data_IF_206204372771
#
_entry.id   IF_206204372771
#
_cell.length_a   1.000
_cell.length_b   1.000
_cell.length_c   1.000
_cell.angle_alpha   90.00
_cell.angle_beta   90.00
_cell.angle_gamma   90.00
#
_symmetry.space_group_name_H-M   'P 1'
#
loop_
_entity.id
_entity.type
_entity.pdbx_description
1 polymer ?
#
# COMPACT_ATOMS: atom_id res chain seq x y z
N UNK A 1 -31.59 -13.47 28.30
CA UNK A 1 -31.56 -13.94 26.98
C UNK A 1 -30.76 -13.23 25.92
N UNK A 2 -30.48 -13.49 25.11
CA UNK A 2 -30.29 -12.21 23.82
C UNK A 2 -31.35 -11.46 23.37
N UNK A 3 -32.34 -13.08 23.06
CA UNK A 3 -33.75 -12.42 22.70
C UNK A 3 -34.83 -11.05 23.52
N UNK A 4 -34.81 -11.41 24.66
CA UNK A 4 -34.97 -10.07 25.77
C UNK A 4 -34.64 -8.79 25.42
N UNK A 5 -32.96 -8.71 25.53
CA UNK A 5 -32.05 -7.86 25.50
C UNK A 5 -32.71 -6.62 23.67
N UNK A 6 -32.91 -7.68 23.02
CA UNK A 6 -33.12 -6.93 21.55
C UNK A 6 -34.61 -6.62 21.52
N UNK A 7 -35.51 -7.02 22.46
CA UNK A 7 -36.71 -6.59 22.16
C UNK A 7 -36.83 -5.12 23.22
N UNK A 8 -35.47 -4.62 24.04
CA UNK A 8 -35.95 -3.58 24.45
C UNK A 8 -35.20 -2.66 23.83
N UNK A 9 -33.92 -2.54 23.36
CA UNK A 9 -33.27 -1.67 22.27
C UNK A 9 -34.08 -1.65 21.34
N UNK A 10 -34.42 -2.62 21.17
CA UNK A 10 -35.51 -2.04 19.67
C UNK A 10 -36.85 -1.02 19.96
N UNK A 11 -37.06 -1.27 21.51
CA UNK A 11 -38.08 0.09 21.51
C UNK A 11 -37.63 1.27 21.94
N UNK A 12 -36.86 1.06 22.81
CA UNK A 12 -35.66 2.56 23.03
C UNK A 12 -35.48 3.32 21.55
N UNK A 13 -35.53 2.57 20.79
CA UNK A 13 -35.43 2.93 19.11
C UNK A 13 -36.30 3.76 18.68
N UNK A 14 -37.32 2.92 18.75
CA UNK A 14 -38.68 3.20 18.24
C UNK A 14 -39.29 3.99 18.94
N UNK A 15 -39.25 4.44 20.29
CA UNK A 15 -39.15 5.32 21.36
C UNK A 15 -39.04 7.04 21.44
N UNK A 16 -38.21 6.89 20.35
CA UNK A 16 -37.41 8.25 19.57
C UNK A 16 -36.35 8.45 21.08
N UNK A 17 -36.06 7.83 22.04
CA UNK A 17 -34.59 8.27 22.92
C UNK A 17 -34.05 8.71 22.32
N UNK A 18 -33.51 10.29 23.07
CA UNK A 18 -32.00 10.70 22.68
C UNK A 18 -30.67 9.83 22.46
N UNK A 19 -30.16 10.15 21.75
CA UNK A 19 -28.67 9.46 21.55
C UNK A 19 -28.12 9.13 22.51
N UNK A 20 -27.78 9.93 23.56
CA UNK A 20 -27.40 9.41 24.72
C UNK A 20 -27.76 8.65 25.65
N UNK A 21 -29.09 8.85 25.69
CA UNK A 21 -29.99 8.04 26.60
C UNK A 21 -30.14 6.36 26.11
N UNK A 22 -29.97 6.19 24.65
CA UNK A 22 -30.37 5.03 23.85
C UNK A 22 -28.51 4.39 24.29
N UNK A 23 -27.79 4.99 24.09
CA UNK A 23 -25.79 5.20 24.18
C UNK A 23 -26.09 4.43 25.74
N UNK A 24 -25.69 5.18 26.38
CA UNK A 24 -26.29 4.52 27.52
C UNK A 24 -27.23 3.17 28.01
N UNK A 25 -28.19 3.30 27.70
CA UNK A 25 -29.28 2.20 27.98
C UNK A 25 -28.25 0.60 27.09
N UNK A 26 -27.76 0.92 25.90
CA UNK A 26 -27.26 -0.30 25.41
C UNK A 26 -25.78 -0.32 26.03
N UNK A 27 -25.24 0.18 26.73
CA UNK A 27 -24.08 0.20 27.01
C UNK A 27 -23.84 -0.80 28.32
N UNK A 28 -25.39 -0.17 28.89
CA UNK A 28 -25.66 -1.18 30.35
C UNK A 28 -25.94 -2.83 30.11
N UNK A 29 -26.16 -2.89 28.56
CA UNK A 29 -26.53 -4.44 28.30
C UNK A 29 -25.42 -4.93 27.71
N UNK A 30 -24.65 -4.82 27.08
CA UNK A 30 -23.51 -5.27 26.79
C UNK A 30 -22.36 -5.55 27.93
N UNK A 31 -21.81 -6.74 27.42
CA UNK A 31 -20.72 -7.27 28.28
C UNK A 31 -19.45 -6.30 28.50
N UNK A 32 -18.64 -6.58 29.48
CA UNK A 32 -18.34 -5.44 29.41
C UNK A 32 -16.35 -6.18 28.38
N UNK A 33 -16.02 -5.00 27.31
CA UNK A 33 -15.07 -5.39 26.55
C UNK A 33 -13.92 -5.75 27.36
N UNK A 34 -13.28 -6.81 26.39
CA UNK A 34 -11.76 -7.31 27.33
C UNK A 34 -10.86 -6.82 26.27
N UNK A 35 -9.87 -6.44 26.67
CA UNK A 35 -8.48 -6.05 25.62
C UNK A 35 -7.60 -6.99 25.77
N UNK A 36 -7.38 -7.88 26.40
CA UNK A 36 -6.31 -9.25 26.52
C UNK A 36 -6.80 -10.36 25.68
N UNK A 37 -6.17 -11.13 24.62
CA UNK A 37 -5.92 -12.09 23.86
C UNK A 37 -5.07 -13.34 24.75
N UNK A 38 -5.73 -14.31 24.50
CA UNK A 38 -4.85 -15.76 24.99
C UNK A 38 -4.23 -15.98 23.23
N UNK A 39 -3.03 -16.03 23.08
CA UNK A 39 -2.25 -16.43 21.58
C UNK A 39 -1.34 -17.59 21.75
N UNK A 40 -1.99 -18.33 21.09
CA UNK A 40 -1.32 -20.16 21.13
C UNK A 40 0.32 -20.26 20.42
N UNK A 41 0.61 -21.35 20.15
CA UNK A 41 1.31 -21.48 19.45
C UNK A 41 1.17 -22.30 18.02
N UNK A 42 -0.09 -22.49 17.39
CA UNK A 42 -0.45 -23.03 16.40
C UNK A 42 -0.83 -21.55 15.60
N UNK A 43 -1.07 -20.40 16.00
CA UNK A 43 -0.63 -18.90 15.50
C UNK A 43 -2.37 -18.65 15.59
N UNK A 44 -2.92 -19.24 16.41
CA UNK A 44 -4.63 -18.77 17.16
C UNK A 44 -4.30 -17.85 17.85
N UNK A 45 -5.51 -16.63 17.88
CA UNK A 45 -5.68 -15.78 19.28
C UNK A 45 -7.41 -15.92 19.96
N UNK A 46 -7.25 -16.47 21.05
CA UNK A 46 -8.44 -16.30 21.24
C UNK A 46 -8.99 -15.00 22.32
N UNK A 47 -9.90 -14.10 21.67
CA UNK A 47 -10.83 -13.85 22.56
C UNK A 47 -11.67 -14.08 23.78
N UNK A 48 -11.93 -13.73 25.08
CA UNK A 48 -12.62 -14.99 25.81
C UNK A 48 -14.13 -13.94 25.58
N UNK A 49 -14.24 -12.90 25.14
CA UNK A 49 -14.98 -11.55 25.02
C UNK A 49 -14.89 -11.10 23.72
N UNK A 50 -15.52 -9.83 23.59
CA UNK A 50 -16.25 -8.61 23.05
C UNK A 50 -14.72 -8.18 23.09
N UNK A 51 -13.84 -7.71 22.18
CA UNK A 51 -12.89 -7.07 22.07
C UNK A 51 -12.99 -5.44 22.60
N UNK A 52 -12.14 -5.01 23.28
CA UNK A 52 -12.43 -3.48 23.06
C UNK A 52 -12.34 -2.93 21.53
N UNK A 53 -12.98 -1.87 20.82
CA UNK A 53 -13.12 -1.59 19.97
C UNK A 53 -11.91 -1.41 19.17
N UNK A 54 -10.66 -0.54 20.13
CA UNK A 54 -9.62 0.16 19.40
C UNK A 54 -8.40 -1.57 19.03
N UNK A 55 -9.01 -2.42 19.90
CA UNK A 55 -7.83 -3.71 20.14
C UNK A 55 -8.41 -4.62 19.16
N UNK A 56 -9.81 -4.12 18.68
CA UNK A 56 -10.39 -5.17 17.84
C UNK A 56 -10.26 -5.10 16.52
N UNK A 57 -9.58 -3.40 15.94
CA UNK A 57 -9.51 -2.68 14.67
C UNK A 57 -7.91 -3.33 14.84
N UNK A 58 -7.24 -3.17 15.55
CA UNK A 58 -5.71 -3.64 15.53
C UNK A 58 -5.57 -5.56 15.19
N UNK A 59 -6.48 -5.88 15.99
CA UNK A 59 -6.50 -7.76 15.93
C UNK A 59 -7.20 -7.99 14.05
N UNK A 60 -8.04 -7.27 13.37
CA UNK A 60 -8.65 -7.12 12.20
C UNK A 60 -7.54 -6.80 10.93
N UNK A 61 -6.55 -6.38 11.50
CA UNK A 61 -5.76 -6.21 10.68
C UNK A 61 -4.32 -7.12 10.61
N UNK A 62 -4.20 -7.33 11.55
CA UNK A 62 -3.14 -8.19 12.01
C UNK A 62 -3.70 -9.82 11.52
N UNK A 63 -4.49 -10.13 11.81
CA UNK A 63 -5.07 -11.77 11.95
C UNK A 63 -6.66 -11.74 11.24
N UNK A 64 -7.09 -13.30 10.80
CA UNK A 64 -8.04 -13.30 9.92
C UNK A 64 -9.25 -13.61 10.94
N UNK A 65 -10.51 -13.72 11.21
CA UNK A 65 -11.40 -14.02 11.86
C UNK A 65 -11.64 -15.62 11.10
N UNK A 66 -11.53 -16.72 12.13
CA UNK A 66 -11.78 -17.98 12.24
C UNK A 66 -13.11 -18.67 12.78
N UNK A 67 -13.58 -17.82 13.66
CA UNK A 67 -14.94 -18.17 14.37
C UNK A 67 -15.13 -16.93 15.59
N UNK A 68 -16.48 -16.55 15.67
CA UNK A 68 -16.82 -16.10 16.24
C UNK A 68 -18.30 -15.86 17.18
N UNK A 69 -17.91 -16.89 17.92
CA UNK A 69 -18.88 -17.64 18.88
C UNK A 69 -18.91 -17.03 19.80
N UNK A 70 -19.12 -17.77 21.39
CA UNK A 70 -18.88 -17.56 22.70
C UNK A 70 -17.44 -16.95 22.84
N UNK A 71 -16.54 -17.30 21.87
CA UNK A 71 -15.04 -16.40 21.98
C UNK A 71 -14.58 -16.15 20.75
N UNK A 72 -14.28 -15.34 20.57
CA UNK A 72 -13.61 -14.68 18.94
C UNK A 72 -12.35 -15.87 18.48
N UNK A 73 -12.20 -16.24 17.58
CA UNK A 73 -10.78 -17.29 17.44
C UNK A 73 -10.33 -16.62 15.88
N UNK A 74 -9.04 -15.86 16.48
CA UNK A 74 -7.99 -14.89 15.20
C UNK A 74 -7.04 -16.43 14.76
N UNK A 75 -6.95 -16.02 13.63
CA UNK A 75 -5.65 -16.76 12.99
C UNK A 75 -4.31 -16.11 12.49
N UNK A 76 -3.49 -15.95 13.02
CA UNK A 76 -2.26 -15.41 12.02
C UNK A 76 -1.69 -15.82 10.90
N UNK A 77 -1.96 -15.36 9.73
CA UNK A 77 -1.10 -16.04 8.59
C UNK A 77 -0.03 -14.69 7.62
N UNK A 78 0.47 -15.29 7.24
CA UNK A 78 1.55 -14.63 6.31
C UNK A 78 0.40 -13.20 5.76
N UNK A 79 -0.42 -13.66 5.03
CA UNK A 79 -1.27 -12.52 4.52
C UNK A 79 -1.50 -11.64 5.29
N UNK A 80 -2.22 -12.28 6.58
CA UNK A 80 -2.88 -11.19 7.72
C UNK A 80 -2.02 -10.54 8.11
N UNK A 81 -0.56 -11.13 8.51
CA UNK A 81 0.42 -10.07 9.12
C UNK A 81 0.88 -9.06 7.31
N UNK A 82 0.93 -9.19 6.19
CA UNK A 82 1.56 -8.68 5.39
C UNK A 82 0.35 -7.92 4.90
N UNK A 83 -0.92 -7.71 4.96
CA UNK A 83 -1.86 -7.14 5.08
C UNK A 83 -1.82 -5.66 6.30
N UNK A 84 -1.29 -5.94 7.27
CA UNK A 84 -0.71 -5.01 9.01
C UNK A 84 0.49 -4.25 7.88
N UNK A 85 1.43 -4.91 7.69
CA UNK A 85 2.61 -4.12 6.36
C UNK A 85 2.11 -3.30 5.39
N UNK A 86 0.76 -3.70 4.96
CA UNK A 86 0.69 -2.69 3.54
C UNK A 86 -0.19 -1.67 4.09
N UNK A 87 -0.94 -1.57 5.47
CA UNK A 87 -1.57 -0.55 6.02
C UNK A 87 -0.37 0.48 6.77
N UNK A 88 0.95 -0.19 6.61
CA UNK A 88 1.91 1.19 7.11
C UNK A 88 2.45 0.74 8.72
N UNK A 89 2.00 -0.26 9.53
CA UNK A 89 2.35 -0.74 10.81
C UNK A 89 3.95 -1.14 10.99
N UNK A 90 4.30 -0.87 11.34
CA UNK A 90 5.97 -1.52 11.53
C UNK A 90 6.33 -2.50 12.45
N UNK A 91 7.31 -3.22 12.35
CA UNK A 91 7.58 -5.04 12.82
C UNK A 91 7.13 -4.55 14.66
N UNK A 92 8.18 -3.09 14.91
CA UNK A 92 8.57 -3.20 16.26
C UNK A 92 6.78 -2.78 16.84
N UNK A 93 6.19 -2.37 16.28
CA UNK A 93 4.61 -1.92 16.65
C UNK A 93 3.51 -2.70 16.71
N UNK A 94 3.64 -4.15 16.04
CA UNK A 94 3.11 -5.07 15.74
C UNK A 94 3.74 -6.09 16.88
N UNK A 95 4.99 -6.33 17.40
CA UNK A 95 5.00 -6.99 18.33
C UNK A 95 4.99 -6.15 19.69
N UNK A 96 5.39 -4.79 19.98
CA UNK A 96 4.77 -4.35 20.97
C UNK A 96 3.00 -4.63 21.20
N UNK A 97 2.43 -4.42 20.22
CA UNK A 97 1.15 -4.32 20.47
C UNK A 97 0.54 -5.71 20.75
N UNK A 98 0.96 -6.70 20.27
CA UNK A 98 0.99 -8.11 20.92
C UNK A 98 1.34 -8.33 22.06
N UNK A 99 2.35 -8.30 22.55
CA UNK A 99 2.89 -8.37 23.96
C UNK A 99 2.20 -7.75 24.62
N UNK A 100 1.50 -6.69 24.80
CA UNK A 100 0.40 -5.45 25.46
C UNK A 100 -0.79 -6.09 25.71
N UNK A 101 -1.20 -6.80 24.61
CA UNK A 101 -2.78 -7.47 24.58
C UNK A 101 -2.58 -8.58 24.99
N UNK A 102 -1.84 -9.93 24.84
CA UNK A 102 -1.42 -10.94 25.22
C UNK A 102 -1.39 -11.13 26.73
N UNK A 103 -2.15 -12.28 27.22
CA UNK A 103 -2.12 -12.64 28.34
C UNK A 103 -1.00 -13.27 29.17
N UNK A 104 0.03 -13.78 27.80
CA UNK A 104 1.17 -14.36 27.98
C UNK A 104 1.85 -14.11 26.91
N UNK A 105 3.94 -14.57 27.35
CA UNK A 105 4.53 -14.61 26.54
C UNK A 105 4.16 -15.16 24.83
N UNK A 106 4.41 -14.21 24.02
CA UNK A 106 4.48 -14.33 22.38
C UNK A 106 4.77 -15.63 22.25
N UNK A 107 4.07 -16.67 21.56
CA UNK A 107 4.79 -17.73 21.09
C UNK A 107 5.66 -17.60 19.85
N UNK A 108 6.93 -18.22 20.00
CA UNK A 108 8.14 -17.81 19.21
C UNK A 108 7.51 -18.60 17.67
N UNK A 109 6.44 -18.89 17.20
CA UNK A 109 5.88 -19.66 16.02
C UNK A 109 5.78 -18.08 15.38
N UNK A 110 4.93 -17.32 16.27
CA UNK A 110 3.95 -15.76 15.59
C UNK A 110 5.20 -14.78 15.70
N UNK A 111 6.31 -14.54 16.46
CA UNK A 111 7.32 -13.90 16.77
C UNK A 111 8.28 -13.67 15.16
N UNK A 112 8.14 -15.08 15.05
CA UNK A 112 8.87 -15.19 13.93
C UNK A 112 8.13 -14.80 12.44
N UNK A 113 6.90 -15.23 12.19
CA UNK A 113 6.15 -14.75 11.17
C UNK A 113 6.25 -13.44 10.68
N UNK A 114 5.98 -12.97 11.89
CA UNK A 114 6.24 -11.54 12.10
C UNK A 114 7.14 -11.02 11.45
N UNK A 115 8.48 -11.19 12.19
CA UNK A 115 9.98 -11.22 11.12
C UNK A 115 10.27 -11.34 9.99
N UNK A 116 9.64 -12.43 9.36
CA UNK A 116 9.86 -13.16 8.33
C UNK A 116 9.15 -12.53 7.22
N UNK A 117 7.87 -11.89 7.39
CA UNK A 117 6.81 -11.26 6.95
C UNK A 117 7.59 -9.59 6.76
N UNK A 118 8.15 -9.13 7.53
CA UNK A 118 8.92 -7.67 7.82
C UNK A 118 9.64 -7.62 6.69
N UNK A 119 10.96 -8.49 7.35
CA UNK A 119 11.79 -9.20 6.12
C UNK A 119 11.90 -8.93 4.17
N UNK A 120 10.50 -9.41 4.05
CA UNK A 120 9.49 -9.83 2.90
C UNK A 120 9.58 -8.38 2.38
N UNK A 121 8.82 -8.00 3.09
CA UNK A 121 7.93 -6.92 3.12
C UNK A 121 8.47 -5.48 2.03
N UNK A 122 8.47 -5.34 1.24
CA UNK A 122 9.31 -3.70 0.40
C UNK A 122 10.08 -4.32 0.02
N UNK A 123 10.78 -5.16 0.00
CA UNK A 123 11.96 -5.73 -0.90
C UNK A 123 11.83 -5.60 -2.82
N UNK A 124 10.55 -5.36 -3.18
CA UNK A 124 10.09 -5.31 -4.10
C UNK A 124 9.25 -3.77 -4.15
N UNK A 125 9.61 -2.55 -5.20
CA UNK A 125 9.42 -1.26 -5.12
C UNK A 125 8.70 -1.59 -6.40
N UNK A 126 7.71 -0.56 -6.90
CA UNK A 126 6.87 0.23 -7.80
C UNK A 126 6.71 1.32 -7.98
N UNK A 127 6.52 2.56 -8.72
CA UNK A 127 6.40 3.39 -8.72
C UNK A 127 6.26 3.58 -10.29
N UNK A 128 5.35 4.99 -10.28
CA UNK A 128 4.48 5.38 -11.53
C UNK A 128 6.27 5.71 -12.43
N UNK A 129 5.85 5.66 -13.87
CA UNK A 129 6.95 6.61 -14.61
C UNK A 129 6.14 6.51 -16.07
N UNK A 130 5.65 8.12 -16.97
CA UNK A 130 5.17 8.04 -17.64
C UNK A 130 5.62 7.97 -18.60
N UNK A 131 7.06 8.09 -19.06
CA UNK A 131 8.43 8.92 -19.59
C UNK A 131 9.25 8.70 -19.12
N UNK A 132 10.52 8.02 -19.85
CA UNK A 132 11.66 8.20 -19.86
C UNK A 132 12.64 9.34 -20.14
N UNK A 133 13.71 9.52 -19.98
CA UNK A 133 14.67 10.08 -20.62
C UNK A 133 16.33 9.05 -21.19
N UNK A 134 16.46 8.83 -21.89
CA UNK A 134 18.02 7.96 -22.14
C UNK A 134 18.82 9.41 -22.50
N UNK A 135 20.43 9.59 -21.60
CA UNK A 135 21.28 9.87 -22.45
C UNK A 135 22.68 9.13 -22.91
N UNK A 136 23.39 9.84 -23.62
CA UNK A 136 24.03 8.88 -24.50
C UNK A 136 25.57 8.37 -23.12
N UNK A 137 25.37 9.32 -22.14
CA UNK A 137 26.62 8.84 -20.98
C UNK A 137 26.25 9.01 -20.05
N UNK A 138 26.59 9.10 -18.67
CA UNK A 138 26.03 9.10 -17.46
C UNK A 138 26.21 10.39 -16.64
N UNK A 139 27.30 11.35 -17.62
CA UNK A 139 27.67 12.36 -17.24
C UNK A 139 26.58 13.53 -17.96
N UNK A 140 26.17 13.83 -19.23
CA UNK A 140 25.30 14.08 -19.86
C UNK A 140 24.27 14.20 -18.71
N UNK A 141 23.33 12.88 -18.39
CA UNK A 141 22.35 12.65 -17.53
C UNK A 141 22.71 13.43 -16.15
N UNK A 142 24.07 13.43 -15.23
CA UNK A 142 23.35 14.12 -14.36
C UNK A 142 23.85 15.64 -14.23
N UNK A 143 24.01 16.07 -15.62
CA UNK A 143 24.63 17.57 -15.81
C UNK A 143 23.06 18.06 -16.06
N UNK A 144 22.40 17.54 -16.96
CA UNK A 144 20.97 17.49 -17.18
C UNK A 144 20.13 17.49 -16.06
N UNK A 145 20.31 16.44 -14.96
CA UNK A 145 19.37 16.68 -13.59
C UNK A 145 20.07 17.69 -12.54
N UNK A 146 21.53 18.28 -12.59
CA UNK A 146 21.73 19.09 -11.86
C UNK A 146 21.16 20.45 -12.46
N UNK A 147 20.97 20.91 -13.42
CA UNK A 147 20.55 22.19 -13.91
C UNK A 147 19.11 22.55 -13.33
N UNK A 148 19.03 23.17 -12.80
CA UNK A 148 17.99 24.38 -11.84
C UNK A 148 16.80 24.39 -13.14
N UNK A 149 17.43 24.61 -14.27
CA UNK A 149 15.72 24.81 -15.31
C UNK A 149 15.34 23.43 -15.46
N UNK A 150 15.73 22.27 -15.53
CA UNK A 150 14.81 21.32 -15.33
C UNK A 150 14.39 21.00 -14.42
N UNK A 151 14.27 21.22 -13.15
CA UNK A 151 13.62 21.04 -11.91
C UNK A 151 11.66 20.63 -12.09
N UNK A 152 11.44 21.67 -12.97
CA UNK A 152 9.93 21.90 -13.07
C UNK A 152 9.42 20.19 -13.82
N UNK A 153 10.31 19.56 -14.49
CA UNK A 153 10.30 18.22 -15.52
C UNK A 153 10.27 17.20 -14.53
N UNK A 154 9.97 17.10 -12.96
CA UNK A 154 10.19 15.72 -12.36
C UNK A 154 11.39 14.85 -12.47
N UNK A 155 12.52 15.38 -13.57
CA UNK A 155 13.35 13.75 -13.63
C UNK A 155 13.71 12.65 -12.25
N UNK A 156 13.96 12.13 -12.43
CA UNK A 156 14.41 10.99 -11.28
C UNK A 156 15.34 10.23 -12.07
N UNK A 157 16.09 10.02 -11.48
CA UNK A 157 17.49 8.85 -12.10
C UNK A 157 17.17 7.72 -11.69
N UNK A 158 16.73 6.22 -12.40
CA UNK A 158 16.31 5.10 -11.83
C UNK A 158 17.46 3.83 -12.51
N UNK A 159 18.57 4.65 -13.71
CA UNK A 159 19.76 4.14 -14.18
C UNK A 159 20.87 4.18 -14.65
N UNK A 160 22.42 3.97 -14.67
CA UNK A 160 22.99 5.25 -15.73
C UNK A 160 22.79 5.42 -16.27
N UNK A 161 22.56 6.55 -16.74
CA UNK A 161 22.02 7.23 -18.27
C UNK A 161 20.68 7.41 -18.00
N UNK A 162 19.78 6.71 -17.35
CA UNK A 162 18.40 7.03 -17.42
C UNK A 162 17.50 7.25 -16.20
N UNK A 163 16.32 8.58 -16.52
CA UNK A 163 15.93 9.07 -16.02
C UNK A 163 14.39 8.79 -16.32
N UNK A 164 13.45 8.61 -14.97
CA UNK A 164 12.20 8.74 -15.44
C UNK A 164 11.18 10.00 -15.14
N UNK A 165 10.15 10.60 -16.05
CA UNK A 165 9.28 11.68 -15.59
C UNK A 165 7.50 10.87 -15.52
N UNK A 166 6.87 11.68 -14.12
CA UNK A 166 5.67 11.63 -14.55
C UNK A 166 5.06 12.53 -15.77
N UNK A 167 5.82 13.17 -16.33
CA UNK A 167 5.33 13.63 -17.62
C UNK A 167 4.88 12.87 -18.51
N UNK A 168 3.73 12.98 -19.58
CA UNK A 168 3.76 12.46 -21.00
C UNK A 168 5.13 12.87 -21.61
N UNK A 169 5.73 11.89 -22.68
CA UNK A 169 6.64 12.27 -23.35
C UNK A 169 6.70 13.64 -24.21
N UNK A 170 5.57 14.08 -24.64
CA UNK A 170 5.10 15.18 -25.57
C UNK A 170 5.48 16.36 -24.62
N UNK A 171 5.54 16.71 -23.40
CA UNK A 171 4.99 17.71 -22.06
C UNK A 171 6.79 17.02 -21.91
N UNK A 172 7.08 16.28 -21.93
CA UNK A 172 8.80 16.41 -21.56
C UNK A 172 9.53 16.49 -22.74
N UNK A 173 9.49 16.21 -23.63
CA UNK A 173 9.85 16.88 -24.98
C UNK A 173 10.05 18.38 -25.31
N UNK A 174 8.63 18.57 -24.83
CA UNK A 174 9.10 20.60 -24.89
C UNK A 174 9.60 21.34 -24.16
N UNK A 175 9.16 20.67 -22.66
CA UNK A 175 9.99 21.55 -21.40
C UNK A 175 11.48 21.17 -21.64
N UNK A 176 12.13 20.12 -22.25
CA UNK A 176 13.51 19.53 -22.19
C UNK A 176 14.04 20.82 -23.22
N UNK A 177 13.16 20.84 -24.52
CA UNK A 177 13.42 21.94 -25.70
C UNK A 177 13.03 23.33 -25.36
N UNK A 178 12.13 23.98 -24.38
CA UNK A 178 12.69 24.85 -23.58
C UNK A 178 13.16 25.58 -22.51
N UNK A 179 14.02 24.54 -22.35
CA UNK A 179 15.03 24.87 -21.64
C UNK A 179 16.58 23.99 -22.09
N UNK A 180 16.96 24.56 -23.31
CA UNK A 180 18.27 24.29 -24.71
C UNK A 180 18.17 23.43 -24.42
N UNK A 181 17.89 21.85 -24.25
CA UNK A 181 18.00 20.56 -24.85
C UNK A 181 18.03 20.40 -25.55
N UNK A 182 18.68 19.44 -26.67
CA UNK A 182 17.90 19.03 -28.16
C UNK A 182 17.69 17.71 -28.05
N UNK A 183 16.41 17.30 -27.28
CA UNK A 183 15.65 16.11 -27.20
C UNK A 183 15.11 15.24 -28.48
N UNK A 184 15.53 13.70 -28.48
CA UNK A 184 14.71 12.80 -29.45
C UNK A 184 13.83 11.85 -29.21
N UNK A 185 12.81 12.56 -29.75
CA UNK A 185 11.73 11.39 -29.48
C UNK A 185 12.24 9.63 -30.00
N UNK A 186 11.68 8.34 -28.74
CA UNK A 186 12.47 7.26 -29.23
C UNK A 186 10.94 6.58 -29.61
N UNK A 187 11.16 5.76 -30.46
CA UNK A 187 10.47 4.76 -31.07
C UNK A 187 9.58 3.42 -29.93
N UNK A 188 9.05 2.72 -30.10
CA UNK A 188 8.43 1.88 -29.13
C UNK A 188 9.97 0.67 -28.97
N UNK A 189 10.94 0.52 -30.01
CA UNK A 189 11.75 -0.69 -30.13
C UNK A 189 13.15 0.34 -29.96
N UNK A 190 12.84 1.58 -29.16
CA UNK A 190 14.02 2.54 -28.62
C UNK A 190 15.38 2.92 -29.84
N UNK A 191 14.83 2.84 -31.17
CA UNK A 191 15.35 3.75 -32.28
C UNK A 191 14.16 5.28 -32.39
N UNK A 192 15.61 6.05 -32.94
CA UNK A 192 14.71 7.40 -32.86
C UNK A 192 13.71 7.74 -33.82
N UNK A 193 12.93 8.02 -32.94
CA UNK A 193 11.85 8.74 -33.93
C UNK A 193 11.63 9.78 -34.55
N UNK A 194 11.67 9.50 -35.85
CA UNK A 194 11.36 10.76 -36.38
C UNK A 194 10.34 11.76 -35.87
N UNK A 195 10.38 12.88 -35.67
CA UNK A 195 9.18 13.77 -35.04
C UNK A 195 8.10 13.70 -36.06
N UNK A 196 6.89 12.89 -36.05
CA UNK A 196 5.68 12.93 -36.70
C UNK A 196 4.66 13.81 -35.42
N UNK A 197 4.65 15.07 -36.23
CA UNK A 197 3.98 16.21 -35.65
C UNK A 197 2.50 15.15 -35.82
N UNK A 198 2.30 14.59 -34.58
CA UNK A 198 1.30 14.04 -34.27
C UNK A 198 0.00 15.26 -33.63
N UNK A 199 -1.43 15.35 -34.25
CA UNK A 199 -2.08 16.01 -33.78
C UNK A 199 -2.95 15.93 -32.16
N UNK A 200 -2.63 16.60 -31.76
CA UNK A 200 -3.67 16.06 -30.23
C UNK A 200 -4.42 15.32 -30.17
N UNK A 201 -4.39 14.29 -29.40
CA UNK A 201 -5.54 13.23 -29.07
C UNK A 201 -5.21 13.21 -27.97
N UNK A 202 -6.18 13.45 -26.46
CA UNK A 202 -6.70 12.34 -25.32
C UNK A 202 -5.69 12.64 -24.14
N UNK A 203 -5.29 13.97 -23.83
CA UNK A 203 -5.33 13.69 -22.36
C UNK A 203 -5.96 13.04 -21.53
N UNK A 204 -5.46 11.56 -20.61
CA UNK A 204 -6.07 11.21 -19.40
C UNK A 204 -5.00 11.16 -18.42
N UNK A 205 -4.73 11.79 -17.56
CA UNK A 205 -3.85 12.30 -16.30
C UNK A 205 -4.92 11.12 -15.61
N UNK A 206 -4.41 9.70 -15.45
CA UNK A 206 -4.68 8.88 -14.70
C UNK A 206 -3.88 8.91 -13.85
N UNK A 207 -4.01 9.91 -12.51
CA UNK A 207 -3.53 10.78 -10.91
C UNK A 207 -3.63 8.42 -10.61
N UNK A 208 -2.42 8.51 -10.00
CA UNK A 208 -2.79 6.62 -9.68
C UNK A 208 -3.11 6.83 -8.17
N UNK A 209 -3.87 6.87 -8.29
CA UNK A 209 -4.63 6.72 -6.31
C UNK A 209 -4.65 5.29 -5.95
N UNK A 210 -4.00 5.32 -4.50
CA UNK A 210 -3.58 4.04 -4.27
C UNK A 210 -4.45 2.99 -3.98
N UNK A 211 -5.94 2.93 -4.18
CA UNK A 211 -6.99 1.83 -4.50
C UNK A 211 -7.79 1.96 -5.83
N UNK A 212 -7.03 2.17 -6.69
CA UNK A 212 -7.99 2.16 -8.07
C UNK A 212 -7.05 0.98 -9.03
N UNK A 213 -7.62 -0.48 -8.50
CA UNK A 213 -6.79 -1.19 -9.56
C UNK A 213 -8.05 -1.26 -10.66
N UNK A 214 -7.66 -0.41 -11.75
CA UNK A 214 -8.56 -0.31 -13.03
C UNK A 214 -7.03 -0.87 -13.68
N UNK A 215 -7.12 -1.92 -14.44
CA UNK A 215 -6.72 -2.69 -15.70
C UNK A 215 -6.52 -1.06 -16.73
N UNK A 216 -5.29 -0.91 -16.64
CA UNK A 216 -4.95 -0.50 -18.18
C UNK A 216 -4.24 -1.75 -18.41
N UNK A 217 -4.47 -1.38 -19.92
CA UNK A 217 -3.69 -2.54 -20.69
C UNK A 217 -2.51 -2.13 -20.64
N UNK A 218 -1.38 -2.43 -19.82
CA UNK A 218 -0.06 -1.82 -20.33
C UNK A 218 0.13 -2.16 -21.65
N UNK A 219 0.78 -0.84 -22.95
CA UNK A 219 1.90 -1.52 -24.01
C UNK A 219 2.53 -2.16 -23.51
N UNK A 220 2.88 -2.52 -24.62
CA UNK A 220 4.00 -4.29 -24.71
C UNK A 220 5.05 -4.15 -23.69
N UNK A 221 5.53 -4.59 -22.95
CA UNK A 221 6.66 -4.87 -22.27
C UNK A 221 7.98 -4.84 -23.14
N UNK A 222 8.28 -5.35 -24.44
CA UNK A 222 9.59 -5.13 -25.17
C UNK A 222 10.48 -4.28 -24.64
N UNK A 223 10.49 -3.06 -24.64
CA UNK A 223 11.78 -1.99 -24.44
C UNK A 223 11.67 -2.06 -23.24
N UNK A 224 10.85 -2.45 -21.55
CA UNK A 224 11.08 -2.00 -20.72
C UNK A 224 11.74 -3.50 -20.52
N UNK A 225 11.76 -5.07 -20.86
CA UNK A 225 12.35 -6.11 -20.59
C UNK A 225 13.29 -5.79 -21.57
N UNK A 226 13.96 -5.71 -22.73
CA UNK A 226 15.54 -5.66 -23.17
C UNK A 226 16.57 -4.74 -22.18
N UNK A 227 15.63 -3.11 -21.71
CA UNK A 227 16.46 -2.45 -21.15
C UNK A 227 16.94 -2.74 -19.55
N UNK A 228 15.97 -4.29 -18.91
CA UNK A 228 16.35 -5.23 -17.94
C UNK A 228 17.13 -5.98 -18.39
N UNK A 229 16.77 -6.37 -19.18
CA UNK A 229 17.67 -7.42 -19.40
C UNK A 229 19.22 -6.92 -19.87
N UNK A 230 19.37 -5.95 -20.80
CA UNK A 230 20.91 -5.27 -20.99
C UNK A 230 21.68 -4.41 -19.29
N UNK A 231 20.80 -4.22 -18.79
CA UNK A 231 21.17 -3.63 -17.31
C UNK A 231 21.54 -5.33 -16.33
N UNK A 232 21.20 -6.06 -16.74
CA UNK A 232 21.30 -7.25 -16.15
C UNK A 232 22.71 -8.05 -16.47
N UNK A 233 23.46 -7.99 -17.45
CA UNK A 233 24.04 -8.78 -18.68
C UNK A 233 25.47 -7.95 -19.05
N UNK A 234 25.26 -6.96 -18.15
CA UNK A 234 26.52 -5.43 -17.21
C UNK A 234 27.22 -5.73 -16.22
N UNK A 235 27.04 -6.79 -15.66
CA UNK A 235 27.28 -6.93 -14.20
C UNK A 235 28.97 -7.65 -14.38
#
# INVERSE_FOLDING_TARGET
GAAGILAAHGRALLLGLPRDALAAALSAALPEPVRHVLIQGDLTAIAPGPLAPDVAREMALIADIESSGAATVYRFTTASVRRAFDAGRAADDLHAFLAEHSLHELPQALTYLVDDVARRHGRIRVGAAVSYVRADNDAALAEMLADRRTGGLGLRRVAPGVAVSELPPEDLLEGLRANGYAPMAENEDGSGATPVVATARARRATSFHPYAVQRLALPGSAAVTALAEELAAGG
#
